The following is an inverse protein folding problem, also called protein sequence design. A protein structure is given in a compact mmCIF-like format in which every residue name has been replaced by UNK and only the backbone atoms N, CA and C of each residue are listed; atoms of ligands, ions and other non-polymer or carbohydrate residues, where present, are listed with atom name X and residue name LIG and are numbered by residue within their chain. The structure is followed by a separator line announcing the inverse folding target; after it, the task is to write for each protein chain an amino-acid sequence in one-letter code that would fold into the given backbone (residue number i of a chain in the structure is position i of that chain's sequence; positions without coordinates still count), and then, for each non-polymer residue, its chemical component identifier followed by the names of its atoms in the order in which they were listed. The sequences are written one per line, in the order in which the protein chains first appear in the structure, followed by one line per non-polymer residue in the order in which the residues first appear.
data_IF_768711750862
#
_entry.id   IF_768711750862
#
_cell.length_a   1.000
_cell.length_b   1.000
_cell.length_c   1.000
_cell.angle_alpha   90.00
_cell.angle_beta   90.00
_cell.angle_gamma   90.00
#
_symmetry.space_group_name_H-M   'P 1'
#
loop_
_entity.id
_entity.type
_entity.pdbx_description
1 polymer ?
#
# COMPACT_ATOMS: atom_id res chain seq x y z
N UNK A 1 9.52 18.62 15.35
CA UNK A 1 10.18 17.84 16.07
C UNK A 1 9.96 18.11 17.70
N UNK A 2 9.47 16.51 18.57
CA UNK A 2 8.83 17.13 19.86
C UNK A 2 6.86 17.20 19.54
N UNK A 3 6.64 16.75 18.69
CA UNK A 3 5.29 16.33 18.65
C UNK A 3 4.64 15.13 19.41
N UNK A 4 5.23 14.16 18.91
CA UNK A 4 5.66 12.88 19.96
C UNK A 4 6.43 11.96 20.66
N UNK A 5 6.32 11.13 21.00
CA UNK A 5 7.42 10.79 21.84
C UNK A 5 7.77 8.87 21.29
N UNK A 6 6.56 8.62 20.89
CA UNK A 6 6.39 7.32 19.88
C UNK A 6 5.12 7.08 19.20
N UNK A 7 5.39 5.50 18.60
CA UNK A 7 4.58 5.75 17.39
C UNK A 7 4.10 4.33 16.92
N UNK A 8 2.84 3.56 17.03
CA UNK A 8 2.24 2.69 16.84
C UNK A 8 1.86 2.91 15.37
N UNK A 9 2.40 1.89 14.69
CA UNK A 9 2.14 1.42 12.97
C UNK A 9 1.78 -0.18 12.90
N UNK A 10 0.31 0.14 12.28
CA UNK A 10 -0.62 -1.24 12.22
C UNK A 10 -0.66 -1.23 10.82
N UNK A 11 -0.51 -1.90 10.29
CA UNK A 11 -0.53 -2.40 8.83
C UNK A 11 0.24 -2.00 7.60
N UNK A 12 1.00 -1.09 7.92
CA UNK A 12 1.66 -0.12 6.88
C UNK A 12 2.24 0.81 7.56
N UNK A 13 3.19 1.43 6.27
CA UNK A 13 4.30 2.65 6.81
C UNK A 13 5.34 2.05 5.91
N UNK A 14 5.84 3.26 5.64
CA UNK A 14 7.22 3.09 4.50
C UNK A 14 7.09 2.08 3.45
N UNK A 15 5.71 2.05 2.71
CA UNK A 15 5.79 1.14 1.61
C UNK A 15 6.53 2.21 0.29
N UNK A 16 6.69 1.86 -0.82
CA UNK A 16 7.33 2.93 -1.78
C UNK A 16 6.06 3.01 -2.57
N UNK A 17 4.77 2.34 -2.76
CA UNK A 17 3.65 3.19 -3.35
C UNK A 17 2.55 3.79 -3.13
N UNK A 18 2.74 4.23 -1.63
CA UNK A 18 2.03 4.72 -0.73
C UNK A 18 1.99 6.43 -0.79
N UNK A 19 3.08 7.08 -1.85
CA UNK A 19 3.21 8.61 -2.72
C UNK A 19 3.29 8.57 -3.71
N UNK A 20 2.75 9.78 -4.03
CA UNK A 20 2.77 10.02 -5.73
C UNK A 20 3.91 11.24 -5.85
N UNK A 21 4.78 11.35 -7.16
CA UNK A 21 5.41 12.77 -7.26
C UNK A 21 4.15 13.69 -7.68
N UNK A 22 4.49 14.95 -7.63
CA UNK A 22 3.42 16.23 -8.12
C UNK A 22 3.19 16.16 -9.41
N UNK A 23 4.07 15.53 -10.47
CA UNK A 23 3.30 15.33 -11.66
C UNK A 23 1.81 14.55 -11.60
N UNK A 24 1.82 13.45 -10.77
CA UNK A 24 0.89 12.07 -10.95
C UNK A 24 -0.07 12.63 -10.09
N UNK A 25 0.11 13.71 -9.08
CA UNK A 25 -0.77 14.46 -8.56
C UNK A 25 -1.89 15.36 -9.63
N UNK A 26 -0.91 16.43 -10.09
CA UNK A 26 -1.80 17.02 -10.64
C UNK A 26 -2.28 15.97 -12.01
N UNK A 27 -2.09 15.46 -12.59
CA UNK A 27 -2.24 14.29 -13.85
C UNK A 27 -3.97 14.19 -13.07
N UNK A 28 -3.96 13.78 -11.68
CA UNK A 28 -5.02 13.43 -10.86
C UNK A 28 -6.10 14.37 -10.90
N UNK A 29 -5.61 15.52 -10.00
CA UNK A 29 -6.05 17.19 -10.72
C UNK A 29 -7.04 17.43 -11.71
N UNK A 30 -6.34 17.40 -12.93
CA UNK A 30 -6.54 17.58 -14.27
C UNK A 30 -7.95 16.41 -14.69
N UNK A 31 -7.74 15.52 -14.20
CA UNK A 31 -8.86 14.30 -14.35
C UNK A 31 -10.18 14.91 -13.77
N UNK A 32 -10.04 14.88 -12.86
CA UNK A 32 -10.75 15.23 -11.77
C UNK A 32 -11.79 16.96 -12.14
N UNK A 33 -11.07 17.74 -12.72
CA UNK A 33 -11.23 18.63 -13.68
C UNK A 33 -12.56 18.21 -14.69
N UNK A 34 -11.66 17.58 -15.67
CA UNK A 34 -12.30 17.23 -16.94
C UNK A 34 -13.98 16.55 -16.68
N UNK A 35 -13.56 15.70 -15.17
CA UNK A 35 -14.71 14.94 -15.17
C UNK A 35 -15.80 15.58 -15.00
N UNK A 36 -15.78 16.51 -13.60
CA UNK A 36 -16.52 17.65 -12.94
C UNK A 36 -17.02 18.62 -13.94
N UNK A 37 -16.28 18.88 -15.14
CA UNK A 37 -16.49 20.05 -15.91
C UNK A 37 -16.00 21.20 -15.74
N UNK A 38 -15.25 20.68 -14.77
CA UNK A 38 -14.50 22.44 -14.30
C UNK A 38 -13.10 22.59 -14.90
N UNK A 39 -12.75 21.75 -16.05
CA UNK A 39 -11.66 21.96 -16.84
C UNK A 39 -11.69 23.58 -17.50
N UNK A 40 -12.79 23.67 -18.29
CA UNK A 40 -13.41 24.90 -19.17
C UNK A 40 -13.18 26.06 -18.01
N UNK A 41 -13.47 26.17 -16.41
CA UNK A 41 -13.20 27.31 -15.56
C UNK A 41 -12.01 28.14 -15.82
N UNK A 42 -12.43 29.27 -16.56
CA UNK A 42 -11.03 30.43 -16.24
C UNK A 42 -10.54 30.72 -14.97
N UNK A 43 -11.73 30.43 -13.72
CA UNK A 43 -11.04 31.32 -12.03
C UNK A 43 -9.91 29.52 -12.07
N UNK A 44 -10.82 28.48 -12.61
CA UNK A 44 -9.70 27.19 -12.04
C UNK A 44 -8.31 27.60 -12.57
N UNK A 45 -7.92 27.86 -14.09
CA UNK A 45 -6.63 27.94 -15.00
C UNK A 45 -5.94 29.15 -14.30
N UNK A 46 -6.61 30.33 -13.95
CA UNK A 46 -6.21 31.53 -13.09
C UNK A 46 -5.53 31.29 -12.05
N UNK A 47 -6.45 30.29 -10.99
CA UNK A 47 -6.12 30.75 -9.77
C UNK A 47 -4.91 29.22 -9.22
N UNK A 48 -5.40 28.45 -10.14
CA UNK A 48 -5.18 27.04 -9.27
C UNK A 48 -5.69 26.04 -8.34
N UNK A 49 -5.25 24.98 -7.79
CA UNK A 49 -6.04 24.40 -6.30
C UNK A 49 -6.10 24.88 -5.41
N UNK A 50 -7.25 25.15 -4.09
CA UNK A 50 -8.86 24.22 -4.81
C UNK A 50 -9.01 25.70 -6.04
N UNK A 51 -9.23 25.30 -6.96
CA UNK A 51 -10.23 25.97 -7.99
C UNK A 51 -11.77 26.05 -7.30
N UNK A 52 -12.89 27.46 -7.84
CA UNK A 52 -13.56 27.70 -7.12
C UNK A 52 -14.65 26.77 -7.52
N UNK A 53 -14.49 26.61 -8.93
CA UNK A 53 -15.70 25.40 -9.95
C UNK A 53 -15.85 24.49 -8.75
N UNK A 54 -14.76 23.58 -8.52
CA UNK A 54 -14.69 22.49 -7.63
C UNK A 54 -14.93 22.67 -5.64
N UNK A 55 -15.02 23.65 -5.20
CA UNK A 55 -15.47 24.78 -4.16
C UNK A 55 -17.07 24.42 -4.23
N UNK A 56 -17.66 24.97 -5.60
CA UNK A 56 -19.31 25.11 -5.44
C UNK A 56 -20.03 23.85 -5.83
N UNK A 57 -19.15 22.49 -6.15
CA UNK A 57 -20.23 21.42 -6.54
C UNK A 57 -20.71 20.83 -5.37
N UNK A 58 -21.65 20.36 -5.71
CA UNK A 58 -22.51 19.52 -4.70
C UNK A 58 -21.22 17.79 -4.18
N UNK A 59 -21.57 17.76 -3.10
CA UNK A 59 -19.85 16.29 -2.70
C UNK A 59 -20.63 15.46 -3.53
N UNK A 60 -21.78 14.98 -4.13
CA UNK A 60 -22.45 13.92 -4.49
C UNK A 60 -21.91 14.03 -5.96
N UNK A 61 -21.69 14.99 -6.20
CA UNK A 61 -20.74 15.12 -8.04
C UNK A 61 -19.10 14.93 -8.35
N UNK A 62 -18.67 15.38 -7.12
CA UNK A 62 -17.66 14.96 -6.28
C UNK A 62 -17.06 13.16 -6.42
N UNK A 63 -17.99 12.88 -5.97
CA UNK A 63 -18.22 11.47 -5.02
C UNK A 63 -18.42 10.56 -6.79
N UNK A 64 -19.62 10.97 -7.79
CA UNK A 64 -19.39 10.60 -9.01
C UNK A 64 -18.31 10.31 -9.76
N UNK A 65 -17.33 11.58 -10.13
CA UNK A 65 -16.25 11.52 -10.67
C UNK A 65 -15.22 10.64 -10.02
N UNK A 66 -15.07 10.72 -8.71
CA UNK A 66 -14.14 9.71 -7.96
C UNK A 66 -14.58 8.36 -8.65
N UNK A 67 -15.58 7.67 -8.79
CA UNK A 67 -16.31 6.67 -8.94
C UNK A 67 -15.91 6.01 -10.21
N UNK A 68 -15.95 6.62 -11.17
CA UNK A 68 -15.86 5.91 -12.55
C UNK A 68 -14.81 5.10 -12.68
N UNK A 69 -14.24 4.40 -13.90
CA UNK A 69 -13.78 2.91 -14.13
C UNK A 69 -12.49 2.97 -13.77
N UNK A 70 -12.22 4.39 -14.46
CA UNK A 70 -10.95 5.18 -14.35
C UNK A 70 -10.79 5.34 -12.63
N UNK A 71 -10.34 4.76 -11.73
CA UNK A 71 -10.38 5.32 -10.58
C UNK A 71 -9.59 6.91 -10.45
N UNK A 72 -9.36 7.51 -9.86
CA UNK A 72 -8.55 8.44 -9.22
C UNK A 72 -7.80 8.29 -8.42
N UNK A 73 -6.77 8.77 -8.11
CA UNK A 73 -4.91 8.02 -7.63
C UNK A 73 -4.93 9.35 -6.23
N UNK A 74 -5.38 9.35 -5.21
CA UNK A 74 -5.15 10.50 -4.32
C UNK A 74 -4.45 9.26 -3.11
N UNK A 75 -3.24 10.21 -3.23
CA UNK A 75 -2.00 9.40 -2.33
C UNK A 75 -1.57 10.84 -1.79
N UNK A 76 -0.98 11.05 -0.71
CA UNK A 76 0.33 11.98 -0.22
C UNK A 76 1.09 12.25 -1.51
N UNK A 77 1.47 13.16 -1.68
CA UNK A 77 2.50 14.20 -2.69
C UNK A 77 4.08 14.17 -2.27
N UNK A 78 4.95 13.88 -2.99
CA UNK A 78 6.06 14.46 -2.79
C UNK A 78 6.33 15.73 -3.13
N UNK A 79 5.97 16.97 -2.09
CA UNK A 79 5.54 18.59 -2.68
C UNK A 79 6.83 19.30 -2.37
N UNK A 80 7.88 19.37 -1.81
CA UNK A 80 9.04 19.16 -1.68
C UNK A 80 8.82 20.57 -0.49
N UNK A 81 7.66 20.24 0.65
CA UNK A 81 7.40 21.18 1.85
C UNK A 81 6.87 20.59 2.69
N UNK A 82 5.87 19.81 2.79
CA UNK A 82 5.39 18.40 3.61
C UNK A 82 6.28 17.21 3.00
N UNK A 83 6.67 17.06 2.39
CA UNK A 83 7.20 15.81 2.00
C UNK A 83 8.60 15.68 0.79
N UNK A 84 9.63 15.92 1.28
CA UNK A 84 10.58 15.80 0.73
C UNK A 84 11.08 14.85 -0.52
N UNK A 85 10.67 13.36 0.15
CA UNK A 85 11.00 12.51 -0.45
C UNK A 85 9.96 11.53 -0.17
N UNK A 86 9.64 10.25 -0.79
CA UNK A 86 8.85 8.79 -0.14
C UNK A 86 9.15 8.63 0.96
N UNK A 87 8.88 8.17 1.97
CA UNK A 87 9.37 7.99 3.35
C UNK A 87 10.16 6.74 3.54
N UNK A 88 10.17 5.97 2.28
CA UNK A 88 10.30 4.59 2.47
C UNK A 88 12.00 4.70 1.85
N UNK A 89 12.02 5.90 0.83
CA UNK A 89 13.37 6.27 0.35
C UNK A 89 14.02 6.99 1.51
N UNK A 90 13.57 7.94 2.34
CA UNK A 90 14.15 8.84 3.72
C UNK A 90 14.64 7.72 4.32
N UNK A 91 14.12 6.82 5.31
CA UNK A 91 14.97 5.71 5.86
C UNK A 91 15.75 4.39 5.53
N UNK A 92 15.42 4.14 4.28
CA UNK A 92 16.32 3.41 3.44
C UNK A 92 17.78 4.25 3.14
N UNK A 93 17.83 5.14 2.75
CA UNK A 93 18.96 6.11 1.82
C UNK A 93 19.61 7.07 2.84
N UNK A 94 19.20 7.97 3.89
CA UNK A 94 19.32 8.65 5.21
C UNK A 94 19.16 8.58 6.08
N UNK A 95 18.39 7.83 6.41
CA UNK A 95 18.32 7.51 8.21
C UNK A 95 17.06 8.77 8.80
N UNK A 96 16.65 9.28 7.92
CA UNK A 96 15.86 10.45 8.08
C UNK A 96 14.61 10.14 8.50
N UNK A 97 14.10 9.71 9.81
CA UNK A 97 13.47 9.70 10.79
C UNK A 97 12.93 10.61 11.69
N UNK A 98 11.43 10.26 12.40
CA UNK A 98 11.60 10.78 13.85
C UNK A 98 12.11 9.77 14.68
N UNK A 99 12.80 10.55 15.45
CA UNK A 99 13.92 8.99 16.44
C UNK A 99 13.10 9.07 17.93
N UNK A 100 12.15 8.74 17.45
CA UNK A 100 10.93 8.29 18.79
C UNK A 100 11.20 6.35 18.65
N UNK A 101 11.04 5.76 20.06
CA UNK A 101 10.35 4.47 19.85
C UNK A 101 9.35 4.27 19.30
N UNK A 102 9.19 3.23 18.46
CA UNK A 102 8.25 2.61 17.16
C UNK A 102 8.02 1.11 18.01
N UNK A 103 6.41 0.99 17.59
CA UNK A 103 6.01 -0.92 17.23
C UNK A 103 5.57 -0.49 16.01
N UNK A 104 5.85 -1.54 15.54
CA UNK A 104 5.32 -1.95 14.13
C UNK A 104 4.61 -3.56 13.71
N UNK A 105 3.62 -3.44 13.42
CA UNK A 105 2.72 -4.82 13.17
C UNK A 105 2.45 -4.91 12.25
N UNK A 106 1.86 -6.30 11.44
CA UNK A 106 0.89 -6.63 10.61
C UNK A 106 -0.19 -7.78 11.00
N UNK A 107 -0.83 -8.15 9.98
CA UNK A 107 -1.12 -9.72 10.58
C UNK A 107 -0.26 -10.13 8.98
N UNK A 108 -0.04 -11.50 8.98
CA UNK A 108 0.63 -12.87 7.95
C UNK A 108 -0.52 -12.57 6.86
N UNK A 109 -1.52 -12.20 6.68
CA UNK A 109 -2.30 -12.62 5.44
C UNK A 109 -3.45 -11.37 5.13
N UNK A 110 -2.45 -10.18 5.51
CA UNK A 110 -3.27 -8.64 5.31
C UNK A 110 -3.22 -8.31 3.89
N UNK A 111 -3.88 -8.64 2.69
CA UNK A 111 -3.41 -8.82 1.96
C UNK A 111 -5.25 -9.63 1.11
N UNK A 112 -5.72 -8.56 -0.19
CA UNK A 112 -6.92 -9.00 -0.53
C UNK A 112 -6.31 -9.13 -2.30
N UNK A 113 -5.27 -10.23 -2.83
CA UNK A 113 -5.02 -10.15 -3.92
C UNK A 113 -6.54 -11.02 -5.08
N UNK A 114 -6.95 -10.65 -6.14
CA UNK A 114 -8.07 -11.13 -6.92
C UNK A 114 -7.82 -12.28 -7.57
N UNK A 115 -7.43 -13.04 -7.07
CA UNK A 115 -7.04 -15.19 -7.27
C UNK A 115 -8.46 -15.42 -7.03
N UNK A 116 -9.51 -15.47 -6.06
CA UNK A 116 -10.61 -15.88 -5.36
C UNK A 116 -10.45 -17.34 -4.55
N UNK A 117 -11.26 -17.49 -3.89
CA UNK A 117 -10.90 -18.74 -3.00
C UNK A 117 -10.81 -20.37 -3.25
N UNK A 118 -10.96 -20.10 -4.34
CA UNK A 118 -10.55 -21.29 -4.90
C UNK A 118 -9.82 -21.44 -6.04
N UNK A 119 -8.20 -20.63 -5.95
CA UNK A 119 -7.45 -20.51 -6.65
C UNK A 119 -6.81 -22.12 -6.66
N UNK A 120 -5.87 -22.24 -7.61
CA UNK A 120 -5.10 -23.66 -7.67
C UNK A 120 -3.84 -23.11 -7.86
N UNK A 121 -2.26 -23.49 -7.61
CA UNK A 121 -1.07 -23.60 -7.73
C UNK A 121 -0.70 -22.85 -8.94
N UNK A 122 -1.03 -23.15 -10.20
CA UNK A 122 -1.23 -22.46 -11.36
C UNK A 122 -1.41 -21.11 -11.72
N UNK A 123 -2.98 -20.86 -10.90
CA UNK A 123 -3.12 -19.19 -10.67
C UNK A 123 -2.12 -18.82 -9.73
N UNK A 124 -2.01 -19.69 -8.78
CA UNK A 124 -0.75 -18.24 -7.64
C UNK A 124 0.30 -18.36 -8.67
N UNK A 125 0.85 -19.14 -9.22
CA UNK A 125 2.26 -19.28 -9.96
C UNK A 125 2.18 -17.91 -11.33
N UNK A 126 0.80 -17.61 -11.66
CA UNK A 126 1.03 -17.02 -12.89
C UNK A 126 0.66 -15.73 -12.15
N UNK A 127 0.10 -15.38 -10.53
CA UNK A 127 -0.27 -13.77 -10.06
C UNK A 127 1.40 -13.80 -9.76
N UNK A 128 1.92 -14.67 -9.30
CA UNK A 128 3.57 -14.39 -8.87
C UNK A 128 4.30 -14.14 -9.91
N UNK A 129 4.16 -14.55 -11.05
CA UNK A 129 5.31 -14.06 -12.38
C UNK A 129 4.99 -12.44 -12.59
N UNK A 130 3.67 -12.09 -12.20
CA UNK A 130 3.85 -10.26 -12.36
C UNK A 130 4.37 -9.88 -11.19
N UNK A 131 5.05 -10.15 -10.37
CA UNK A 131 5.10 -9.72 -8.67
C UNK A 131 6.28 -9.74 -8.60
N UNK A 132 7.32 -10.91 -9.06
CA UNK A 132 8.76 -11.17 -8.59
C UNK A 132 9.79 -11.60 -10.01
N UNK A 133 10.66 -11.29 -10.18
CA UNK A 133 11.81 -11.63 -11.39
C UNK A 133 11.29 -13.20 -11.47
N UNK A 134 11.26 -13.14 -12.82
CA UNK A 134 11.28 -14.44 -13.34
C UNK A 134 12.33 -15.42 -13.02
N UNK A 135 13.75 -14.89 -13.17
CA UNK A 135 14.54 -16.32 -12.06
C UNK A 135 14.60 -16.62 -10.73
N UNK A 136 12.99 -15.73 -10.10
CA UNK A 136 13.20 -15.85 -8.79
C UNK A 136 11.62 -16.39 -8.49
N UNK A 137 10.88 -16.61 -9.33
CA UNK A 137 9.97 -17.28 -9.18
C UNK A 137 9.62 -18.68 -9.08
N UNK A 138 10.50 -19.66 -9.06
CA UNK A 138 10.35 -21.35 -8.60
C UNK A 138 11.03 -21.20 -6.97
N UNK A 139 11.84 -20.05 -6.81
CA UNK A 139 12.15 -20.18 -5.39
C UNK A 139 10.95 -19.10 -4.66
N UNK A 140 10.28 -18.57 -5.06
CA UNK A 140 9.47 -17.54 -4.55
C UNK A 140 7.77 -18.63 -4.11
N UNK A 141 7.45 -19.42 -5.26
CA UNK A 141 6.86 -20.41 -5.10
C UNK A 141 7.05 -21.48 -3.84
N UNK A 142 8.30 -22.02 -3.63
CA UNK A 142 8.41 -22.97 -3.08
C UNK A 142 7.97 -22.09 -1.49
N UNK A 143 8.75 -20.66 -1.31
CA UNK A 143 8.65 -20.12 -0.20
C UNK A 143 7.05 -20.11 0.50
N UNK A 144 5.91 -20.66 -0.52
CA UNK A 144 4.95 -19.63 0.33
C UNK A 144 4.25 -20.99 -0.19
N UNK A 145 3.96 -21.79 -0.72
CA UNK A 145 3.47 -23.78 -1.17
C UNK A 145 4.48 -24.90 -0.96
N UNK A 146 5.74 -24.84 -0.80
CA UNK A 146 6.51 -25.70 -0.55
C UNK A 146 6.11 -26.54 0.61
N UNK A 147 6.69 -27.96 0.86
CA UNK A 147 6.52 -28.78 2.10
C UNK A 147 6.45 -28.36 2.48
N UNK A 148 5.30 -28.58 4.07
CA UNK A 148 5.73 -27.79 5.16
C UNK A 148 5.59 -26.04 5.65
N UNK A 149 5.54 -25.16 4.63
CA UNK A 149 5.77 -23.89 4.47
C UNK A 149 4.37 -23.51 3.56
N UNK A 150 3.34 -24.21 3.36
CA UNK A 150 1.74 -23.84 3.18
C UNK A 150 1.14 -22.66 4.43
N UNK A 151 0.28 -22.71 3.94
CA UNK A 151 -0.51 -21.80 4.69
C UNK A 151 -1.50 -22.96 5.64
N UNK A 152 -0.94 -23.14 6.93
CA UNK A 152 -1.65 -24.41 7.95
C UNK A 152 -2.88 -24.16 7.75
N UNK A 153 -4.05 -24.88 6.77
CA UNK A 153 -5.37 -24.43 6.52
C UNK A 153 -5.98 -25.26 8.01
N UNK A 154 -6.75 -24.01 8.81
CA UNK A 154 -7.66 -24.62 9.81
C UNK A 154 -9.17 -24.09 9.43
N UNK A 155 -9.74 -24.04 10.17
CA UNK A 155 -11.18 -23.41 10.67
C UNK A 155 -11.13 -22.29 10.12
N UNK A 156 -10.08 -21.38 10.33
CA UNK A 156 -10.02 -19.49 10.23
C UNK A 156 -9.71 -20.01 8.71
N UNK A 157 -9.38 -20.52 7.95
CA UNK A 157 -9.00 -20.69 6.40
C UNK A 157 -9.81 -21.02 5.51
N UNK A 158 -11.66 -21.31 6.41
CA UNK A 158 -12.90 -21.69 5.68
C UNK A 158 -12.89 -21.68 4.20
N UNK A 159 -12.58 -23.15 3.71
CA UNK A 159 -13.27 -23.44 2.57
C UNK A 159 -12.34 -22.54 1.18
N UNK A 160 -11.19 -22.16 1.95
CA UNK A 160 -10.16 -21.27 0.48
C UNK A 160 -8.94 -22.08 0.53
N UNK A 161 -8.35 -22.35 -0.49
CA UNK A 161 -7.13 -22.96 -1.29
C UNK A 161 -5.98 -22.55 -0.71
N UNK A 162 -5.11 -23.44 -0.33
CA UNK A 162 -3.86 -22.80 0.04
C UNK A 162 -2.88 -21.65 -0.89
N UNK A 163 -3.59 -21.87 -2.17
CA UNK A 163 -3.63 -21.05 -3.24
C UNK A 163 -3.81 -19.73 -2.77
N UNK A 164 -4.85 -19.42 -2.82
CA UNK A 164 -5.40 -18.35 -2.12
C UNK A 164 -4.88 -17.61 -0.77
N UNK A 165 -4.90 -18.72 0.26
CA UNK A 165 -3.90 -17.87 1.57
C UNK A 165 -2.47 -17.78 1.10
N UNK A 166 -1.17 -18.68 0.34
CA UNK A 166 -0.37 -17.98 -0.25
C UNK A 166 -0.10 -17.17 -0.89
N UNK A 167 -0.94 -16.63 -2.01
CA UNK A 167 -1.27 -15.27 -2.42
C UNK A 167 -1.33 -14.37 -1.66
N UNK A 168 -2.21 -14.51 -0.49
CA UNK A 168 -2.20 -13.51 0.64
C UNK A 168 -1.22 -12.81 1.22
N UNK A 169 -0.89 -14.07 1.82
CA UNK A 169 0.66 -13.57 2.24
C UNK A 169 1.64 -13.56 1.65
N UNK A 170 1.96 -13.90 0.32
CA UNK A 170 2.87 -13.47 -0.43
C UNK A 170 2.70 -11.78 -0.80
N UNK A 171 1.54 -11.26 -0.35
CA UNK A 171 0.93 -10.05 -0.99
C UNK A 171 0.98 -9.34 0.30
N UNK A 172 0.88 -9.53 1.35
CA UNK A 172 0.98 -8.99 2.60
C UNK A 172 2.27 -8.86 2.83
N UNK A 173 3.46 -10.10 2.66
CA UNK A 173 4.90 -9.80 3.04
C UNK A 173 5.78 -8.59 1.97
N UNK A 174 5.06 -8.69 0.79
CA UNK A 174 5.47 -7.96 -0.22
C UNK A 174 5.05 -6.19 0.49
N UNK A 175 4.04 -6.16 0.95
CA UNK A 175 3.18 -4.85 0.67
C UNK A 175 3.24 -4.32 2.36
N UNK A 176 3.41 -5.12 3.50
CA UNK A 176 3.49 -4.90 5.01
C UNK A 176 4.53 -5.76 5.56
N UNK A 177 4.39 -6.74 5.30
CA UNK A 177 4.83 -7.78 6.83
C UNK A 177 6.75 -7.78 6.41
N UNK A 178 7.72 -7.94 5.30
CA UNK A 178 8.68 -7.23 4.82
C UNK A 178 9.17 -5.79 5.17
N UNK A 179 8.43 -5.01 4.93
CA UNK A 179 8.14 -3.49 5.07
C UNK A 179 8.54 -3.03 6.42
N UNK A 180 7.95 -4.03 7.28
CA UNK A 180 8.07 -3.51 8.83
C UNK A 180 9.27 -4.19 8.95
N UNK A 181 9.33 -5.16 8.94
CA UNK A 181 10.96 -5.62 9.31
C UNK A 181 11.87 -5.05 8.54
N UNK A 182 12.05 -4.65 7.92
CA UNK A 182 12.83 -3.37 7.22
C UNK A 182 13.28 -2.49 7.89
N UNK A 183 12.03 -1.57 7.98
CA UNK A 183 11.96 -0.58 8.88
C UNK A 183 12.29 -0.66 10.17
N UNK A 184 12.08 -1.69 10.99
CA UNK A 184 12.75 -1.83 12.48
C UNK A 184 14.33 -2.59 12.50
N UNK A 185 14.46 -2.55 11.45
CA UNK A 185 16.27 -2.83 11.04
C UNK A 185 16.62 -1.22 10.70
N UNK A 186 16.14 -0.33 10.41
CA UNK A 186 16.73 0.42 9.94
C UNK A 186 16.58 1.73 10.78
N UNK A 187 15.69 1.49 11.91
CA UNK A 187 15.13 2.41 12.34
C UNK A 187 16.51 3.06 13.65
N UNK A 188 16.03 4.74 13.82
CA UNK A 188 17.83 4.73 14.55
C UNK A 188 17.54 4.75 16.32
N UNK A 189 16.31 4.56 16.52
CA UNK A 189 16.08 3.79 18.04
C UNK A 189 15.56 2.77 17.99
N UNK A 190 14.84 2.61 19.27
CA UNK A 190 14.12 1.26 19.83
C UNK A 190 13.13 0.90 18.64
N UNK A 191 12.73 -0.13 18.12
CA UNK A 191 11.85 -0.44 17.27
C UNK A 191 12.01 -1.75 17.76
N UNK A 192 10.04 -2.47 17.79
CA UNK A 192 9.88 -3.43 17.88
C UNK A 192 8.53 -4.35 16.65
N UNK A 193 8.73 -5.64 16.42
CA UNK A 193 8.25 -5.89 15.51
C UNK A 193 7.05 -6.74 16.16
N UNK A 194 6.10 -6.92 15.49
CA UNK A 194 5.17 -8.01 15.85
C UNK A 194 4.17 -8.23 15.11
N UNK A 195 4.27 -9.54 14.58
CA UNK A 195 3.27 -10.39 13.41
C UNK A 195 1.80 -11.05 13.89
N UNK A 196 0.85 -10.76 13.87
CA UNK A 196 -0.14 -11.22 13.91
C UNK A 196 -0.67 -12.62 13.13
N UNK A 197 -0.59 -13.61 13.51
CA UNK A 197 -1.14 -14.54 13.07
C UNK A 197 -1.93 -15.12 13.64
N UNK A 198 -3.33 -15.32 13.17
CA UNK A 198 -4.73 -16.66 13.49
C UNK A 198 -3.78 -17.85 13.81
N UNK A 199 -3.61 -17.99 14.86
CA UNK A 199 -3.58 -19.39 15.77
C UNK A 199 -4.25 -20.02 16.87
N UNK A 200 -5.68 -20.63 16.18
CA UNK A 200 -6.62 -21.40 17.12
C UNK A 200 -6.13 -22.63 17.19
N UNK A 201 -6.12 -23.22 18.71
CA UNK A 201 -5.91 -24.58 18.84
C UNK A 201 -7.34 -25.48 18.66
#
# INVERSE_FOLDING_TARGET
RGLFRGALMMSGGFTHWATVNLPSAEATYDALLRRTGCAASQACQAAGPPCACLLELPWRDLNAAQMQPERLNWAPVIDQATLEEAPAMALEQRGVVAAVPVMLGSTAEDAFPALGTEATEADFSAWLDALVPRQDLVRAIDLYLGAGRGPRLDWVHNGASPAYWASRRAAADRGSTCVARRVARLWPTEAWQYLWRARFR
#
